data_IF_142321783202
#
_entry.id   IF_142321783202
#
_cell.length_a   1.000
_cell.length_b   1.000
_cell.length_c   1.000
_cell.angle_alpha   90.00
_cell.angle_beta   90.00
_cell.angle_gamma   90.00
#
_symmetry.space_group_name_H-M   'P 1'
#
loop_
_entity.id
_entity.type
_entity.pdbx_description
1 polymer ?
#
# COMPACT_ATOMS: atom_id res chain seq x y z
N UNK A 1 1.45 -19.80 14.47
CA UNK A 1 0.20 -19.12 14.36
C UNK A 1 -0.48 -18.86 12.79
N UNK A 2 0.10 -18.90 12.01
CA UNK A 2 0.09 -18.26 10.70
C UNK A 2 -0.42 -19.56 9.17
N UNK A 3 0.16 -20.94 10.02
CA UNK A 3 0.14 -21.78 9.79
C UNK A 3 -1.62 -22.68 9.12
N UNK A 4 -2.12 -22.27 10.45
CA UNK A 4 -3.72 -22.84 10.59
C UNK A 4 -4.32 -21.68 9.86
N UNK A 5 -4.24 -20.83 9.24
CA UNK A 5 -5.64 -20.33 8.33
C UNK A 5 -5.11 -19.93 6.48
N UNK A 6 -4.02 -20.99 6.06
CA UNK A 6 -3.19 -21.33 4.55
C UNK A 6 -3.91 -22.83 4.66
N UNK A 7 -5.01 -22.81 3.40
CA UNK A 7 -5.06 -24.80 3.02
C UNK A 7 -4.51 -24.42 1.58
N UNK A 8 -3.49 -25.70 2.05
CA UNK A 8 -2.43 -26.19 1.05
C UNK A 8 -3.12 -26.43 -0.04
N UNK A 9 -3.10 -26.77 -1.13
CA UNK A 9 -3.54 -26.68 -2.59
C UNK A 9 -2.53 -27.22 -3.29
N UNK A 10 -2.29 -28.82 -3.79
CA UNK A 10 -1.65 -29.22 -4.95
C UNK A 10 -1.20 -28.46 -6.11
N UNK A 11 -2.07 -28.17 -7.03
CA UNK A 11 -2.50 -27.55 -7.90
C UNK A 11 -3.27 -26.46 -7.93
N UNK A 12 -2.57 -25.67 -7.72
CA UNK A 12 -3.22 -23.85 -7.61
C UNK A 12 -4.08 -23.69 -9.23
N UNK A 13 -3.78 -23.79 -10.15
CA UNK A 13 -4.51 -23.46 -11.27
C UNK A 13 -5.63 -23.90 -11.29
N UNK A 14 -5.79 -25.21 -11.33
CA UNK A 14 -6.71 -25.81 -11.00
C UNK A 14 -7.95 -25.53 -10.30
N UNK A 15 -7.39 -25.26 -8.87
CA UNK A 15 -8.06 -24.45 -7.98
C UNK A 15 -8.81 -23.43 -8.18
N UNK A 16 -8.19 -22.57 -8.83
CA UNK A 16 -8.53 -21.05 -8.86
C UNK A 16 -9.44 -21.13 -10.04
N UNK A 17 -9.07 -22.11 -10.84
CA UNK A 17 -10.52 -22.07 -12.02
C UNK A 17 -11.73 -22.61 -11.95
N UNK A 18 -11.44 -23.53 -10.73
CA UNK A 18 -12.73 -24.91 -10.12
C UNK A 18 -13.51 -23.19 -9.31
N UNK A 19 -12.61 -22.92 -8.29
CA UNK A 19 -13.22 -21.48 -7.91
C UNK A 19 -14.14 -20.46 -8.66
N UNK A 20 -13.48 -20.02 -9.90
CA UNK A 20 -14.04 -19.17 -10.53
C UNK A 20 -14.01 -17.53 -10.28
N UNK A 21 -13.69 -17.16 -9.21
CA UNK A 21 -13.20 -16.65 -8.17
C UNK A 21 -11.90 -15.20 -8.67
N UNK A 22 -11.99 -14.00 -8.74
CA UNK A 22 -10.74 -13.15 -9.37
C UNK A 22 -9.78 -13.62 -7.80
N UNK A 23 -8.57 -13.59 -8.94
CA UNK A 23 -7.40 -13.47 -7.51
C UNK A 23 -7.45 -11.66 -7.49
N UNK A 24 -6.69 -11.29 -6.21
CA UNK A 24 -6.81 -10.23 -5.51
C UNK A 24 -5.25 -9.75 -5.94
N UNK A 25 -4.30 -11.19 -5.00
CA UNK A 25 -3.34 -10.96 -4.62
C UNK A 25 -2.63 -12.15 -4.92
N UNK A 26 -1.63 -12.28 -5.57
CA UNK A 26 -0.34 -13.95 -5.63
C UNK A 26 1.11 -13.18 -4.54
N UNK A 27 1.08 -14.16 -3.77
CA UNK A 27 2.80 -14.12 -3.08
C UNK A 27 3.68 -15.23 -3.91
N UNK A 28 4.59 -15.75 -4.34
CA UNK A 28 5.41 -16.36 -4.35
C UNK A 28 7.24 -15.85 -3.60
N UNK A 29 7.50 -16.96 -2.63
CA UNK A 29 8.50 -16.81 -2.41
C UNK A 29 9.45 -17.74 -2.51
N UNK A 30 10.79 -17.22 -2.43
CA UNK A 30 11.87 -17.73 -2.95
C UNK A 30 12.57 -18.39 -1.98
N UNK A 31 13.50 -19.64 -1.72
CA UNK A 31 14.66 -20.19 -1.26
C UNK A 31 15.86 -18.84 -1.42
N UNK A 32 16.56 -19.19 -0.04
CA UNK A 32 17.82 -18.57 -0.33
C UNK A 32 18.66 -18.71 -1.29
N UNK A 33 18.75 -19.65 -1.77
CA UNK A 33 19.92 -19.65 -3.04
C UNK A 33 18.59 -19.52 -4.47
N UNK A 34 17.84 -19.27 -4.43
CA UNK A 34 17.11 -18.81 -5.60
C UNK A 34 16.96 -17.07 -5.71
N UNK A 35 17.16 -16.28 -4.59
CA UNK A 35 17.46 -14.99 -4.79
C UNK A 35 17.83 -14.32 -6.31
N UNK A 36 18.80 -14.83 -6.81
CA UNK A 36 19.43 -14.21 -7.94
C UNK A 36 17.90 -14.50 -9.02
N UNK A 37 17.67 -15.60 -9.16
CA UNK A 37 16.37 -16.04 -10.06
C UNK A 37 15.11 -14.73 -9.76
N UNK A 38 15.01 -14.25 -8.53
CA UNK A 38 13.94 -13.31 -7.70
C UNK A 38 14.26 -12.09 -8.70
N UNK A 39 15.94 -11.85 -8.79
CA UNK A 39 16.10 -10.73 -8.94
C UNK A 39 15.64 -10.48 -10.91
N UNK A 40 15.97 -11.23 -11.12
CA UNK A 40 15.67 -11.08 -12.59
C UNK A 40 14.15 -11.00 -13.01
N UNK A 41 13.09 -12.14 -12.27
CA UNK A 41 11.85 -12.17 -12.80
C UNK A 41 11.30 -10.73 -12.08
N UNK A 42 11.52 -10.25 -11.27
CA UNK A 42 11.58 -8.37 -11.02
C UNK A 42 11.71 -7.77 -12.32
N UNK A 43 12.39 -7.60 -12.60
CA UNK A 43 13.38 -7.09 -13.62
C UNK A 43 12.64 -7.38 -15.26
N UNK A 44 12.19 -8.37 -15.50
CA UNK A 44 11.56 -9.07 -16.54
C UNK A 44 9.49 -8.92 -16.53
N UNK A 45 9.44 -9.01 -15.32
CA UNK A 45 8.03 -8.84 -14.71
C UNK A 45 7.25 -7.39 -15.57
N UNK A 46 7.22 -6.45 -15.72
CA UNK A 46 6.70 -5.42 -16.41
C UNK A 46 7.05 -5.33 -17.91
N UNK A 47 8.01 -6.25 -18.46
CA UNK A 47 7.90 -6.65 -19.63
C UNK A 47 6.99 -7.90 -20.18
N UNK A 48 6.77 -8.81 -19.31
CA UNK A 48 5.84 -10.33 -19.68
C UNK A 48 4.87 -9.79 -19.28
N UNK A 49 4.27 -8.97 -18.54
CA UNK A 49 2.95 -9.02 -17.88
C UNK A 49 2.48 -7.21 -17.48
N UNK A 50 2.43 -6.41 -18.75
CA UNK A 50 2.37 -5.27 -17.96
C UNK A 50 0.54 -4.56 -17.59
N UNK A 51 0.34 -5.83 -17.66
CA UNK A 51 -1.16 -5.55 -16.64
C UNK A 51 -1.37 -5.76 -15.29
N UNK A 52 -0.07 -6.04 -15.08
CA UNK A 52 0.64 -7.03 -13.42
C UNK A 52 1.45 -5.51 -13.16
N UNK A 53 1.23 -5.49 -11.65
CA UNK A 53 2.62 -5.09 -11.17
C UNK A 53 3.16 -6.13 -9.93
N UNK A 54 4.34 -6.44 -10.13
CA UNK A 54 5.16 -7.10 -9.20
C UNK A 54 6.19 -6.30 -8.29
N UNK A 55 5.60 -6.23 -6.72
CA UNK A 55 6.28 -5.40 -5.48
C UNK A 55 7.05 -6.41 -4.58
N UNK A 56 8.08 -5.77 -3.58
CA UNK A 56 8.25 -7.07 -2.44
C UNK A 56 7.78 -6.13 -1.22
N UNK A 57 7.52 -7.28 -0.50
CA UNK A 57 7.35 -6.50 1.25
C UNK A 57 8.32 -7.05 1.72
N UNK A 58 8.60 -8.53 1.61
CA UNK A 58 10.37 -9.02 2.17
C UNK A 58 11.47 -9.19 1.10
N UNK A 59 12.51 -9.69 1.61
CA UNK A 59 13.76 -10.10 0.92
C UNK A 59 13.87 -11.01 -0.20
N UNK A 60 12.97 -11.96 0.60
CA UNK A 60 12.72 -12.85 -0.50
C UNK A 60 11.21 -13.71 -0.88
N UNK A 61 10.18 -12.27 -0.84
CA UNK A 61 9.45 -12.62 -1.87
C UNK A 61 8.89 -11.85 -3.02
N UNK A 62 7.94 -12.02 -4.05
CA UNK A 62 7.43 -11.36 -4.96
C UNK A 62 5.89 -11.20 -4.50
N UNK A 63 4.90 -9.93 -4.64
CA UNK A 63 3.87 -9.67 -4.54
C UNK A 63 3.17 -9.53 -5.82
N UNK A 64 2.35 -9.90 -6.37
CA UNK A 64 2.11 -9.93 -7.59
C UNK A 64 0.11 -9.18 -8.08
N UNK A 65 -0.07 -8.08 -8.39
CA UNK A 65 -1.08 -6.96 -7.80
C UNK A 65 -1.67 -7.36 -9.68
N UNK A 66 -2.45 -6.53 -9.57
CA UNK A 66 -3.00 -5.85 -10.95
C UNK A 66 -1.73 -4.63 -10.85
N UNK A 67 -1.93 -4.51 -11.64
CA UNK A 67 -0.87 -3.07 -12.57
C UNK A 67 -1.76 -1.51 -11.94
N UNK A 68 -3.01 -1.81 -11.74
CA UNK A 68 -4.28 -0.71 -11.77
C UNK A 68 -4.46 -0.85 -10.10
N UNK A 69 -3.81 -1.94 -9.88
CA UNK A 69 -4.09 -1.74 -8.04
C UNK A 69 -2.66 -0.99 -7.23
N UNK A 70 -2.68 0.15 -6.25
CA UNK A 70 -1.93 0.61 -5.54
C UNK A 70 -2.46 1.39 -4.60
N UNK A 71 -1.22 1.59 -3.53
CA UNK A 71 -1.69 2.28 -2.60
C UNK A 71 -2.46 3.64 -3.13
N UNK A 72 -1.43 4.56 -3.91
CA UNK A 72 -1.05 5.61 -4.28
C UNK A 72 -2.78 5.98 -5.24
N UNK A 73 -2.73 4.99 -6.03
CA UNK A 73 -4.40 4.79 -7.21
C UNK A 73 -5.50 4.62 -6.13
N UNK A 74 -5.25 3.87 -4.65
CA UNK A 74 -6.33 3.67 -3.84
C UNK A 74 -6.70 4.88 -3.32
N UNK A 75 -5.77 5.53 -2.67
CA UNK A 75 -6.16 7.70 -2.15
C UNK A 75 -7.05 8.26 -2.93
N UNK A 76 -6.89 7.89 -4.47
CA UNK A 76 -6.96 9.24 -5.25
C UNK A 76 -8.67 8.75 -5.69
N UNK A 77 -8.47 7.20 -5.62
CA UNK A 77 -9.88 6.72 -5.95
C UNK A 77 -11.24 6.47 -4.50
N UNK A 78 -10.28 6.95 -3.71
CA UNK A 78 -10.82 6.87 -2.33
C UNK A 78 -11.37 8.95 -1.81
N UNK A 79 -10.25 9.57 -2.26
CA UNK A 79 -10.94 11.05 -2.19
C UNK A 79 -12.01 11.24 -3.27
N UNK A 80 -11.67 11.05 -4.54
CA UNK A 80 -13.03 11.15 -5.34
C UNK A 80 -14.24 10.54 -4.86
N UNK A 81 -14.49 8.88 -4.47
CA UNK A 81 -15.76 8.23 -3.90
C UNK A 81 -16.15 9.26 -2.86
N UNK A 82 -15.23 10.15 -2.04
CA UNK A 82 -15.75 10.75 -0.49
C UNK A 82 -15.73 12.50 -1.01
N UNK A 83 -15.44 12.56 -2.47
CA UNK A 83 -15.31 13.96 -2.80
C UNK A 83 -14.91 14.99 -2.16
N UNK A 84 -13.83 14.25 -1.79
CA UNK A 84 -12.83 15.14 -1.08
C UNK A 84 -10.91 15.17 -2.34
N UNK A 85 -10.32 16.65 -2.24
CA UNK A 85 -9.53 16.56 -2.94
C UNK A 85 -8.48 15.92 -2.19
N UNK A 86 -7.64 15.20 -3.42
CA UNK A 86 -6.34 14.60 -2.69
C UNK A 86 -5.17 15.83 -1.87
N UNK A 87 -5.71 16.92 -2.06
CA UNK A 87 -5.06 17.56 -1.47
C UNK A 87 -5.24 17.66 0.16
N UNK A 88 -6.18 17.64 0.24
CA UNK A 88 -6.43 17.68 1.87
C UNK A 88 -6.41 16.24 2.69
N UNK A 89 -6.25 15.58 1.71
CA UNK A 89 -5.92 14.41 2.60
C UNK A 89 -4.29 14.02 3.28
N UNK A 90 -4.28 13.00 4.33
CA UNK A 90 -2.80 13.12 5.09
C UNK A 90 -2.97 11.34 5.00
N UNK A 91 -1.49 11.05 4.46
CA UNK A 91 -1.38 9.60 4.12
C UNK A 91 0.04 9.50 5.27
N UNK A 92 0.51 8.27 5.53
CA UNK A 92 1.46 7.65 6.01
C UNK A 92 1.98 6.22 5.77
N UNK A 93 3.31 6.43 5.73
CA UNK A 93 4.10 4.93 5.24
C UNK A 93 5.40 4.69 5.46
N UNK A 94 5.21 3.77 5.47
CA UNK A 94 7.11 3.04 5.83
C UNK A 94 7.71 2.25 4.53
N UNK A 95 7.07 1.59 3.90
CA UNK A 95 7.50 0.87 3.10
C UNK A 95 7.39 1.32 1.39
N UNK A 96 8.46 0.63 0.71
CA UNK A 96 8.28 1.24 -0.78
C UNK A 96 6.98 1.21 -1.38
N UNK A 97 6.28 0.47 -1.27
CA UNK A 97 4.65 0.24 -1.67
C UNK A 97 3.69 1.90 -1.25
N UNK A 98 4.28 2.16 -0.49
CA UNK A 98 3.86 3.76 0.38
C UNK A 98 3.88 4.70 -0.08
N UNK A 99 5.02 4.88 -1.57
CA UNK A 99 5.65 6.10 -1.72
C UNK A 99 5.00 6.72 -2.27
N UNK A 100 4.33 6.18 -4.09
CA UNK A 100 3.40 6.74 -4.26
C UNK A 100 1.80 7.41 -3.67
N UNK A 101 1.57 6.89 -2.73
CA UNK A 101 0.89 6.82 -2.12
C UNK A 101 0.96 8.34 -0.90
N UNK A 102 2.07 8.22 -0.29
CA UNK A 102 2.98 9.82 -0.09
C UNK A 102 3.01 11.12 -0.83
N UNK A 103 3.51 10.72 -2.20
CA UNK A 103 3.18 11.30 -3.11
C UNK A 103 2.24 12.60 -4.04
N UNK A 104 0.98 11.81 -3.54
CA UNK A 104 -0.37 12.08 -4.25
C UNK A 104 -1.10 12.50 -2.97
N UNK A 105 -0.88 12.37 -2.00
CA UNK A 105 -1.42 12.86 -0.67
C UNK A 105 -0.97 14.48 -0.70
N UNK A 106 -2.15 15.23 -0.26
CA UNK A 106 -1.96 16.91 0.28
C UNK A 106 -0.67 16.39 1.87
N UNK A 107 -0.48 15.61 2.39
CA UNK A 107 0.54 15.94 3.64
C UNK A 107 1.36 14.14 3.09
N UNK A 108 2.35 13.82 3.00
CA UNK A 108 2.69 12.43 2.74
C UNK A 108 3.66 12.33 4.03
N UNK A 109 3.82 11.46 5.02
CA UNK A 109 4.29 10.95 6.43
C UNK A 109 4.84 9.81 6.43
N UNK A 110 6.28 10.18 6.25
CA UNK A 110 7.24 8.80 6.27
C UNK A 110 7.42 8.75 7.85
N UNK A 111 7.19 6.82 8.47
CA UNK A 111 7.73 7.10 9.84
C UNK A 111 9.30 7.02 10.23
N UNK A 112 9.67 6.51 11.19
CA UNK A 112 11.41 6.93 11.32
C UNK A 112 11.56 5.62 10.81
N UNK A 113 11.23 4.65 11.29
CA UNK A 113 11.67 2.94 10.68
C UNK A 113 11.27 2.67 9.46
N UNK A 114 10.92 3.99 8.20
CA UNK A 114 11.00 3.99 6.72
C UNK A 114 11.79 3.50 6.55
N UNK A 115 11.76 3.08 4.90
CA UNK A 115 12.75 2.85 4.06
C UNK A 115 13.48 4.65 3.31
N UNK A 116 14.56 4.34 3.35
CA UNK A 116 15.20 5.86 2.66
C UNK A 116 14.45 6.60 1.78
N UNK A 117 14.29 5.66 0.54
CA UNK A 117 13.32 5.95 -1.16
C UNK A 117 11.96 6.71 -0.66
N UNK A 118 11.00 6.28 0.62
CA UNK A 118 10.06 6.25 1.09
C UNK A 118 10.11 7.67 1.60
N UNK A 119 11.04 7.88 2.61
CA UNK A 119 11.78 9.31 3.57
C UNK A 119 11.91 10.38 2.50
N UNK A 120 12.67 10.22 1.59
CA UNK A 120 12.83 10.96 0.27
C UNK A 120 11.65 11.68 -0.15
N UNK A 121 10.72 11.21 -0.50
CA UNK A 121 9.57 11.68 -1.24
C UNK A 121 8.67 12.32 -0.10
N UNK A 122 8.65 12.11 1.56
CA UNK A 122 7.77 12.60 2.44
C UNK A 122 7.95 14.14 2.23
N UNK A 123 6.50 14.91 3.21
CA UNK A 123 6.63 16.16 3.49
C UNK A 123 7.08 16.08 4.76
N UNK A 124 7.18 15.21 5.71
CA UNK A 124 7.33 14.87 6.94
C UNK A 124 7.62 13.55 7.47
N UNK A 125 8.44 13.46 8.51
CA UNK A 125 8.89 12.62 9.52
C UNK A 125 8.13 12.05 10.54
N UNK A 126 7.28 11.11 10.82
CA UNK A 126 7.21 11.17 12.08
C UNK A 126 7.52 10.20 12.98
N UNK A 127 7.80 10.07 14.30
CA UNK A 127 8.44 9.12 15.21
C UNK A 127 7.98 7.39 14.72
N UNK A 128 8.90 6.63 15.34
CA UNK A 128 8.56 5.30 14.74
C UNK A 128 6.55 4.52 15.05
N UNK A 129 6.67 3.48 14.68
CA UNK A 129 5.64 2.64 14.95
C UNK A 129 5.82 1.93 16.09
N UNK A 130 6.77 2.08 17.07
CA UNK A 130 7.29 1.51 18.13
C UNK A 130 6.84 3.10 19.22
N UNK A 131 6.99 3.76 18.92
CA UNK A 131 6.98 5.22 19.47
C UNK A 131 5.14 5.33 19.07
N UNK A 132 4.75 5.44 18.31
CA UNK A 132 2.99 5.35 18.58
C UNK A 132 3.40 6.81 17.06
N UNK A 133 3.81 6.85 16.36
CA UNK A 133 4.48 7.75 15.57
C UNK A 133 2.98 8.63 14.67
N UNK A 134 2.20 7.55 14.35
CA UNK A 134 0.89 7.98 13.32
C UNK A 134 0.23 8.75 14.26
N UNK A 135 -0.05 8.15 15.66
CA UNK A 135 -1.42 8.93 16.86
C UNK A 135 -1.09 10.03 16.88
N UNK A 136 0.63 10.24 17.43
CA UNK A 136 0.85 11.22 17.98
C UNK A 136 0.59 12.49 16.88
N UNK A 137 1.18 11.99 15.54
CA UNK A 137 0.80 13.36 14.64
C UNK A 137 -0.61 13.42 14.19
N UNK A 138 -1.05 12.52 13.89
CA UNK A 138 -3.06 12.82 13.86
C UNK A 138 -3.22 14.04 14.93
N UNK A 139 -2.91 13.33 16.25
CA UNK A 139 -3.34 14.40 17.35
C UNK A 139 -2.64 15.79 17.29
N UNK A 140 -1.30 15.64 17.04
CA UNK A 140 -0.85 17.06 16.36
C UNK A 140 -2.08 17.61 15.45
N UNK A 141 -1.73 17.29 14.20
CA UNK A 141 -2.83 17.32 12.78
C UNK A 141 -3.76 18.12 13.43
N UNK A 142 -4.58 17.30 14.04
CA UNK A 142 -6.51 17.77 15.04
C UNK A 142 -6.45 19.27 16.10
N UNK A 143 -5.17 19.34 16.44
CA UNK A 143 -4.83 20.32 17.11
C UNK A 143 -5.00 21.93 15.93
N UNK A 144 -3.75 21.51 15.36
CA UNK A 144 -3.70 22.41 14.46
C UNK A 144 -4.81 22.90 13.04
N UNK A 145 -5.85 21.77 12.99
CA UNK A 145 -6.31 22.19 12.26
C UNK A 145 -7.85 21.43 13.00
N UNK A 146 -8.56 21.88 13.54
CA UNK A 146 -9.81 21.53 14.62
C UNK A 146 -10.96 21.48 13.52
N UNK A 147 -11.24 20.33 13.91
CA UNK A 147 -12.65 19.70 13.18
C UNK A 147 -13.65 20.87 12.98
N UNK A 148 -13.83 21.68 11.53
CA UNK A 148 -14.98 22.45 11.62
C UNK A 148 -16.62 21.85 12.07
N UNK A 149 -16.78 22.60 12.93
CA UNK A 149 -18.14 22.13 13.53
C UNK A 149 -19.07 21.91 13.02
N UNK A 150 -19.83 20.29 12.41
CA UNK A 150 -21.27 20.13 11.97
C UNK A 150 -21.90 21.13 11.75
N UNK A 151 -21.63 22.47 10.69
CA UNK A 151 -22.16 23.59 10.35
C UNK A 151 -22.89 23.31 8.99
N UNK A 152 -23.64 22.49 8.29
CA UNK A 152 -23.70 23.13 6.76
C UNK A 152 -23.96 21.75 6.34
N UNK A 153 -24.38 20.84 6.46
CA UNK A 153 -25.01 19.58 5.04
C UNK A 153 -26.17 20.27 5.52
N UNK A 154 -26.41 21.04 4.70
CA UNK A 154 -27.96 21.33 4.24
C UNK A 154 -28.68 19.87 3.34
N UNK A 155 -29.55 19.40 3.88
CA UNK A 155 -30.25 18.24 3.00
C UNK A 155 -30.46 18.84 1.74
N UNK A 156 -29.70 18.22 0.13
CA UNK A 156 -30.89 18.62 -1.05
C UNK A 156 -31.67 17.90 -0.77
N UNK A 157 -33.49 18.21 -0.53
CA UNK A 157 -34.29 17.57 -0.92
C UNK A 157 -34.42 17.00 -2.56
#
# INVERSE_FOLDING_TARGET
MVKRLRRPVEDLKAYLLQKGEPLQKMQVFFRPRDLALRRQVLEDFPRLFPELAGTTSVSNNIEINSAKAGKGKAILALAEHLGIDPKDTVAFGDGTNDREMLELAGLGVAMENADPLVKAVADQICESNNAAGVGKTIRRLLKAFPPQGEGGRKAAG
#
